data_IF_783884670620
#
_entry.id   IF_783884670620
#
_cell.length_a   1.000
_cell.length_b   1.000
_cell.length_c   1.000
_cell.angle_alpha   90.00
_cell.angle_beta   90.00
_cell.angle_gamma   90.00
#
_symmetry.space_group_name_H-M   'P 1'
#
loop_
_entity.id
_entity.type
_entity.pdbx_description
1 polymer ?
#
# COMPACT_ATOMS: atom_id res chain seq x y z
N UNK A 1 43.85 -2.45 43.13
CA UNK A 1 43.59 -1.71 44.56
C UNK A 1 42.75 -0.86 44.26
N UNK A 2 41.80 -1.22 45.03
CA UNK A 2 40.35 -0.25 45.21
C UNK A 2 40.00 1.10 44.79
N UNK A 3 38.27 0.79 44.86
CA UNK A 3 37.05 0.76 45.73
C UNK A 3 36.34 0.30 45.00
N UNK A 4 35.46 -0.49 45.82
CA UNK A 4 33.88 -0.39 45.66
C UNK A 4 33.34 0.14 46.48
N UNK A 5 32.27 1.15 45.25
CA UNK A 5 31.04 1.20 46.20
C UNK A 5 30.33 1.03 45.36
N UNK A 6 28.91 0.24 46.58
CA UNK A 6 27.91 -0.19 46.91
C UNK A 6 27.09 1.41 46.92
N UNK A 7 26.30 1.84 45.74
CA UNK A 7 24.65 2.57 46.34
C UNK A 7 23.70 1.08 45.83
N UNK A 8 22.95 0.77 46.89
CA UNK A 8 21.99 -0.24 46.69
C UNK A 8 20.83 0.98 47.14
N UNK A 9 19.71 0.90 45.86
CA UNK A 9 18.68 1.64 46.24
C UNK A 9 17.54 0.77 45.70
N UNK A 10 16.54 0.34 46.40
CA UNK A 10 15.23 0.32 46.20
C UNK A 10 14.56 -0.90 45.18
N UNK A 11 14.48 -2.10 45.56
CA UNK A 11 13.53 -3.06 44.97
C UNK A 11 12.48 -2.91 44.76
N UNK A 12 11.87 -2.27 44.06
CA UNK A 12 10.83 -1.78 43.07
C UNK A 12 9.82 -3.11 43.37
N UNK A 13 8.78 -2.68 43.64
CA UNK A 13 7.65 -4.14 43.97
C UNK A 13 7.02 -4.44 43.12
N UNK A 14 7.40 -5.78 41.97
CA UNK A 14 6.31 -6.28 41.40
C UNK A 14 5.15 -5.81 41.37
N UNK A 15 5.01 -4.99 40.06
CA UNK A 15 3.87 -4.67 39.35
C UNK A 15 3.29 -6.00 38.72
N UNK A 16 2.33 -5.84 39.53
CA UNK A 16 0.99 -6.90 39.66
C UNK A 16 1.31 -7.14 38.08
N UNK A 17 0.90 -8.51 37.83
CA UNK A 17 0.56 -8.62 35.89
C UNK A 17 -0.44 -8.09 35.40
N UNK A 18 -0.13 -7.11 34.95
CA UNK A 18 -1.72 -6.82 33.60
C UNK A 18 -1.07 -8.30 32.37
N UNK A 19 -2.64 -9.26 32.37
CA UNK A 19 -2.08 -10.06 31.18
C UNK A 19 -1.73 -8.94 29.93
N UNK A 20 -0.70 -9.30 29.08
CA UNK A 20 -0.53 -8.31 27.83
C UNK A 20 -1.62 -9.46 27.31
N UNK A 21 -2.92 -7.97 26.81
CA UNK A 21 -3.68 -8.47 25.84
C UNK A 21 -3.55 -9.27 25.07
N UNK A 22 -3.28 -10.52 24.78
CA UNK A 22 -3.39 -11.36 23.58
C UNK A 22 -4.01 -10.86 22.29
N UNK A 23 -3.10 -10.22 21.91
CA UNK A 23 -3.33 -9.24 20.64
C UNK A 23 -3.60 -10.24 19.61
N UNK A 24 -4.41 -10.95 19.73
CA UNK A 24 -4.57 -11.86 18.73
C UNK A 24 -4.63 -11.63 16.95
N UNK A 25 -3.60 -11.65 16.22
CA UNK A 25 -3.36 -11.53 15.03
C UNK A 25 -4.67 -11.55 14.35
N UNK A 26 -4.86 -10.03 13.86
CA UNK A 26 -5.97 -10.25 13.07
C UNK A 26 -5.41 -10.54 11.47
N UNK A 27 -5.75 -11.62 10.33
CA UNK A 27 -5.60 -11.97 9.66
C UNK A 27 -5.66 -10.65 8.94
N UNK A 28 -4.46 -9.86 8.67
CA UNK A 28 -4.83 -9.04 7.23
C UNK A 28 -5.76 -9.73 6.14
N UNK A 29 -6.98 -8.85 5.92
CA UNK A 29 -8.37 -9.83 4.59
C UNK A 29 -7.24 -9.32 3.51
N UNK A 30 -6.69 -10.54 3.36
CA UNK A 30 -6.24 -11.20 2.21
C UNK A 30 -7.12 -10.19 0.81
N UNK A 31 -7.05 -8.86 0.90
CA UNK A 31 -6.98 -8.68 -1.00
C UNK A 31 -6.27 -9.66 -1.87
N UNK A 32 -6.90 -9.50 -3.04
CA UNK A 32 -6.67 -10.97 -3.35
C UNK A 32 -4.93 -11.11 -4.22
N UNK A 33 -4.58 -11.54 -3.16
CA UNK A 33 -2.80 -12.16 -3.08
C UNK A 33 -2.87 -13.54 -4.47
N UNK A 34 -3.60 -12.93 -5.78
CA UNK A 34 -3.72 -13.63 -6.88
C UNK A 34 -2.59 -13.48 -7.29
N UNK A 35 -0.84 -13.81 -7.21
CA UNK A 35 -0.04 -13.99 -8.38
C UNK A 35 -0.54 -14.74 -9.76
N UNK A 36 0.21 -14.17 -10.64
CA UNK A 36 1.47 -14.61 -11.07
C UNK A 36 2.45 -13.70 -11.34
N UNK A 37 2.85 -12.58 -10.63
CA UNK A 37 4.12 -11.72 -10.62
C UNK A 37 3.72 -10.41 -11.42
N UNK A 38 3.10 -10.66 -12.35
CA UNK A 38 2.69 -8.94 -12.84
C UNK A 38 1.08 -9.19 -13.63
N UNK A 39 0.32 -8.43 -12.96
CA UNK A 39 -0.97 -8.09 -13.58
C UNK A 39 -0.97 -7.39 -14.68
N UNK A 40 -2.28 -7.50 -15.54
CA UNK A 40 -1.99 -6.24 -16.42
C UNK A 40 -2.78 -5.30 -16.05
N UNK A 41 -2.35 -3.92 -15.95
CA UNK A 41 -3.27 -2.66 -15.24
C UNK A 41 -4.08 -2.47 -16.09
N UNK A 42 -5.37 -1.99 -15.09
CA UNK A 42 -6.93 -1.63 -15.54
C UNK A 42 -7.01 -0.32 -16.03
N UNK A 43 -7.65 0.05 -17.01
CA UNK A 43 -8.15 1.42 -17.74
C UNK A 43 -9.08 1.90 -16.49
N UNK A 44 -8.91 3.10 -16.62
CA UNK A 44 -9.40 4.09 -15.78
C UNK A 44 -11.14 4.31 -16.10
N UNK A 45 -11.73 3.85 -14.95
CA UNK A 45 -13.55 4.38 -15.21
C UNK A 45 -13.45 5.65 -15.66
N UNK A 46 -14.21 5.54 -17.20
CA UNK A 46 -14.26 6.72 -17.58
C UNK A 46 -15.50 7.85 -16.81
N UNK A 47 -15.21 8.90 -16.51
CA UNK A 47 -16.39 9.54 -16.05
C UNK A 47 -17.80 10.47 -16.83
N UNK A 48 -19.27 10.23 -15.98
CA UNK A 48 -19.93 10.64 -16.50
C UNK A 48 -20.47 11.83 -16.82
N UNK A 49 -21.31 12.55 -17.56
CA UNK A 49 -21.39 13.89 -17.73
C UNK A 49 -21.48 14.12 -16.33
N UNK A 50 -22.53 13.84 -15.64
CA UNK A 50 -23.42 14.28 -14.38
C UNK A 50 -21.70 14.02 -13.52
N UNK A 51 -20.58 13.65 -13.72
CA UNK A 51 -20.12 13.97 -12.57
C UNK A 51 -18.93 14.93 -13.27
N UNK A 52 -19.05 15.28 -14.30
CA UNK A 52 -18.40 17.20 -14.36
C UNK A 52 -19.28 18.19 -13.69
N UNK A 53 -18.51 19.01 -12.79
CA UNK A 53 -19.33 20.04 -12.25
C UNK A 53 -20.04 20.70 -12.86
N UNK A 54 -19.90 20.74 -14.30
CA UNK A 54 -21.04 22.21 -15.62
C UNK A 54 -20.53 23.37 -15.27
N UNK A 55 -19.80 23.70 -14.02
CA UNK A 55 -19.96 25.33 -13.18
C UNK A 55 -17.93 25.76 -13.67
N UNK A 56 -17.46 25.33 -14.38
CA UNK A 56 -16.30 25.69 -14.99
C UNK A 56 -14.76 25.56 -13.56
N UNK A 57 -15.11 24.20 -13.02
CA UNK A 57 -14.74 23.97 -11.69
C UNK A 57 -13.17 23.48 -12.27
N UNK A 58 -11.95 23.68 -11.50
CA UNK A 58 -10.45 23.29 -12.26
C UNK A 58 -10.17 22.32 -11.28
N UNK A 59 -9.54 21.24 -11.33
CA UNK A 59 -9.00 20.59 -12.62
C UNK A 59 -10.37 20.04 -13.00
N UNK A 60 -10.63 19.86 -14.28
CA UNK A 60 -11.88 19.04 -14.93
C UNK A 60 -11.75 17.70 -15.17
N UNK A 61 -13.03 16.84 -14.36
CA UNK A 61 -12.96 15.81 -14.40
C UNK A 61 -12.46 14.80 -15.75
N UNK A 62 -12.94 15.11 -16.80
CA UNK A 62 -12.15 15.07 -17.86
C UNK A 62 -10.53 15.31 -18.47
N UNK A 63 -10.23 16.36 -17.47
CA UNK A 63 -8.84 16.10 -17.60
C UNK A 63 -8.46 15.35 -16.88
N UNK A 64 -8.15 15.05 -15.01
CA UNK A 64 -8.18 14.14 -14.40
C UNK A 64 -8.02 12.96 -14.90
N UNK A 65 -9.13 12.69 -16.35
CA UNK A 65 -9.37 11.35 -16.81
C UNK A 65 -8.32 10.87 -17.53
N UNK A 66 -7.71 11.94 -18.67
CA UNK A 66 -6.83 12.34 -19.57
C UNK A 66 -5.44 11.84 -18.85
N UNK A 67 -5.01 12.54 -17.71
CA UNK A 67 -4.40 12.23 -16.94
C UNK A 67 -4.04 10.81 -16.67
N UNK A 68 -4.54 10.25 -15.91
CA UNK A 68 -4.93 8.87 -15.50
C UNK A 68 -4.78 7.53 -17.01
N UNK A 69 -5.10 8.18 -18.04
CA UNK A 69 -4.98 7.28 -19.59
C UNK A 69 -3.79 7.33 -19.55
N UNK A 70 -3.04 8.18 -19.42
CA UNK A 70 -2.10 8.75 -20.16
C UNK A 70 -1.14 7.37 -18.88
N UNK A 71 -1.31 7.93 -17.75
CA UNK A 71 -0.46 6.94 -16.90
C UNK A 71 -0.67 5.46 -17.13
N UNK A 72 -2.20 4.87 -17.53
CA UNK A 72 -2.41 3.72 -17.99
C UNK A 72 -1.79 3.11 -19.58
N UNK A 73 -1.69 4.05 -20.18
CA UNK A 73 -1.42 3.83 -21.34
C UNK A 73 0.22 3.38 -21.17
N UNK A 74 1.09 4.03 -20.31
CA UNK A 74 2.61 4.07 -20.02
C UNK A 74 2.42 2.89 -19.63
N UNK A 75 1.67 2.17 -18.36
CA UNK A 75 1.87 0.89 -17.48
C UNK A 75 1.43 -0.25 -18.45
N UNK A 76 0.85 0.13 -19.04
CA UNK A 76 0.70 -0.76 -20.50
C UNK A 76 1.65 -1.47 -21.17
N UNK A 77 1.86 -0.13 -21.83
CA UNK A 77 3.38 -0.39 -22.59
C UNK A 77 4.30 -1.29 -21.67
N UNK A 78 4.60 -0.60 -20.41
CA UNK A 78 5.54 -1.58 -20.07
C UNK A 78 5.64 -2.66 -19.61
N UNK A 79 4.07 -2.98 -18.95
CA UNK A 79 4.05 -4.41 -18.86
C UNK A 79 3.74 -5.31 -20.55
N UNK A 80 3.15 -4.85 -21.29
CA UNK A 80 3.21 -5.94 -22.71
C UNK A 80 4.79 -6.08 -23.13
N UNK A 81 5.59 -5.48 -22.60
CA UNK A 81 7.26 -5.47 -23.05
C UNK A 81 7.56 -6.67 -21.96
N UNK A 82 7.17 -6.37 -20.50
CA UNK A 82 7.55 -7.46 -20.09
C UNK A 82 6.80 -9.05 -20.61
N UNK A 83 5.65 -9.31 -20.67
CA UNK A 83 4.95 -10.63 -20.95
C UNK A 83 5.47 -10.69 -22.23
N UNK A 84 5.78 -9.98 -23.19
CA UNK A 84 6.79 -10.25 -24.61
C UNK A 84 7.98 -10.82 -24.45
N UNK A 85 8.66 -10.39 -23.63
CA UNK A 85 10.01 -10.98 -22.76
C UNK A 85 9.90 -12.35 -22.26
N UNK A 86 8.73 -12.50 -21.45
CA UNK A 86 8.28 -13.77 -20.62
C UNK A 86 7.95 -14.96 -21.80
N UNK A 87 7.30 -14.49 -22.61
CA UNK A 87 6.61 -15.47 -23.71
C UNK A 87 7.98 -16.14 -24.43
N UNK A 88 8.89 -15.31 -24.93
CA UNK A 88 10.25 -15.83 -25.86
C UNK A 88 10.82 -16.46 -24.79
N UNK A 89 10.91 -16.21 -23.83
CA UNK A 89 11.76 -17.62 -22.61
C UNK A 89 11.01 -18.73 -22.33
N UNK A 90 9.77 -18.68 -22.89
CA UNK A 90 8.90 -20.03 -22.52
C UNK A 90 8.80 -20.71 -23.64
#
# INVERSE_FOLDING_TARGET
MTARSRRQVARHPLILGVPRHSIRAVPKPAYPESSTDDPRPTPPQQPELEDCCNSGCSPCIFDLYEDAMERYRVELAEWEARQAKRKRRR
#
